data_IF_345199749480
#
_entry.id   IF_345199749480
#
_cell.length_a   1.000
_cell.length_b   1.000
_cell.length_c   1.000
_cell.angle_alpha   90.00
_cell.angle_beta   90.00
_cell.angle_gamma   90.00
#
_symmetry.space_group_name_H-M   'P 1'
#
loop_
_entity.id
_entity.type
_entity.pdbx_description
1 polymer ?
#
# COMPACT_ATOMS: atom_id res chain seq x y z
N UNK A 1 -12.50 10.65 2.74
CA UNK A 1 -12.89 10.83 4.38
C UNK A 1 -11.56 10.98 4.70
N UNK A 2 -10.99 12.01 5.35
CA UNK A 2 -10.04 11.66 6.31
C UNK A 2 -9.67 10.46 7.44
N UNK A 3 -8.73 10.15 7.74
CA UNK A 3 -9.01 9.47 8.89
C UNK A 3 -9.41 9.97 10.74
N UNK A 4 -9.13 11.05 10.16
CA UNK A 4 -9.09 12.16 11.55
C UNK A 4 -11.18 12.30 11.63
N UNK A 5 -11.46 12.78 10.39
CA UNK A 5 -12.80 12.65 10.26
C UNK A 5 -13.75 11.77 10.34
N UNK A 6 -13.08 10.62 10.05
CA UNK A 6 -13.45 9.20 10.69
C UNK A 6 -13.71 8.93 12.45
N UNK A 7 -13.21 9.29 12.90
CA UNK A 7 -12.66 9.47 14.33
C UNK A 7 -13.29 10.29 14.87
N UNK A 8 -13.84 11.35 14.70
CA UNK A 8 -14.56 12.20 14.93
C UNK A 8 -16.05 11.66 14.70
N UNK A 9 -16.38 11.52 13.60
CA UNK A 9 -17.58 10.86 13.34
C UNK A 9 -18.11 9.55 14.48
N UNK A 10 -16.96 8.74 14.67
CA UNK A 10 -16.78 7.57 15.73
C UNK A 10 -17.33 8.02 16.83
N UNK A 11 -16.88 8.94 17.44
CA UNK A 11 -16.70 9.82 18.76
C UNK A 11 -18.43 9.60 19.75
N UNK A 12 -19.35 9.92 18.99
CA UNK A 12 -20.18 9.59 19.60
C UNK A 12 -21.15 8.68 19.58
N UNK A 13 -20.50 8.06 18.72
CA UNK A 13 -20.85 6.24 18.71
C UNK A 13 -20.30 5.62 19.86
N UNK A 14 -19.31 5.34 20.00
CA UNK A 14 -18.63 5.27 20.89
C UNK A 14 -18.90 5.31 22.70
N UNK A 15 -18.96 6.94 22.96
CA UNK A 15 -19.40 7.51 24.24
C UNK A 15 -21.35 6.85 24.32
N UNK A 16 -21.54 6.91 23.74
CA UNK A 16 -22.83 6.29 23.52
C UNK A 16 -22.84 4.67 24.56
N UNK A 17 -22.12 3.50 23.75
CA UNK A 17 -21.80 2.47 23.72
C UNK A 17 -21.36 2.07 25.16
N UNK A 18 -20.03 3.01 25.31
CA UNK A 18 -19.40 3.30 26.63
C UNK A 18 -20.65 3.28 28.16
N UNK A 19 -21.46 4.57 27.98
CA UNK A 19 -22.51 4.42 29.00
C UNK A 19 -23.12 3.39 28.95
N UNK A 20 -23.94 2.86 27.77
CA UNK A 20 -25.06 1.64 27.77
C UNK A 20 -24.14 0.71 28.14
N UNK A 21 -23.13 0.01 27.40
CA UNK A 21 -22.55 -1.42 27.85
C UNK A 21 -21.66 -1.41 29.08
N UNK A 22 -20.80 -0.03 29.38
CA UNK A 22 -20.00 -0.52 30.43
C UNK A 22 -20.34 0.15 31.77
N UNK A 23 -21.59 1.53 31.89
CA UNK A 23 -22.23 1.95 33.06
C UNK A 23 -21.21 3.05 33.25
N UNK A 24 -20.62 3.55 32.20
CA UNK A 24 -19.75 5.17 32.59
C UNK A 24 -20.55 5.98 32.33
N UNK A 25 -19.87 7.11 33.41
CA UNK A 25 -21.16 8.27 33.10
C UNK A 25 -20.64 8.94 31.92
N UNK A 26 -21.40 10.22 31.10
CA UNK A 26 -21.63 10.70 29.79
C UNK A 26 -20.25 11.69 29.70
N UNK A 27 -19.50 12.19 31.08
CA UNK A 27 -18.57 12.88 31.16
C UNK A 27 -17.27 11.80 30.88
N UNK A 28 -17.28 10.87 31.75
CA UNK A 28 -15.95 9.95 31.83
C UNK A 28 -16.12 9.27 30.40
N UNK A 29 -17.35 8.89 30.28
CA UNK A 29 -17.32 8.04 28.33
C UNK A 29 -17.07 9.04 27.56
N UNK A 30 -16.96 10.68 27.42
CA UNK A 30 -16.22 11.64 26.64
C UNK A 30 -14.75 11.46 26.73
N UNK A 31 -14.45 11.95 27.85
CA UNK A 31 -12.53 11.97 28.34
C UNK A 31 -12.04 10.75 28.24
N UNK A 32 -12.69 9.05 28.29
CA UNK A 32 -11.66 7.82 27.45
C UNK A 32 -11.85 8.25 26.22
N UNK A 33 -12.41 8.21 25.45
CA UNK A 33 -12.80 8.31 24.07
C UNK A 33 -11.77 9.48 23.58
N UNK A 34 -11.59 10.93 24.38
CA UNK A 34 -10.40 12.01 23.73
C UNK A 34 -9.40 11.61 24.15
N UNK A 35 -9.05 10.69 25.64
CA UNK A 35 -7.76 10.77 25.84
C UNK A 35 -7.07 9.69 24.86
N UNK A 36 -8.21 8.37 24.30
CA UNK A 36 -7.45 7.72 23.53
C UNK A 36 -7.45 8.35 22.24
N UNK A 37 -8.06 9.47 21.79
CA UNK A 37 -7.89 9.94 20.30
C UNK A 37 -6.11 10.84 20.31
N UNK A 38 -5.97 11.17 21.75
CA UNK A 38 -4.97 12.23 21.81
C UNK A 38 -3.44 11.35 22.43
N UNK A 39 -4.07 9.83 22.10
CA UNK A 39 -2.78 8.75 22.66
C UNK A 39 -2.55 9.25 24.13
N UNK A 40 -2.80 9.45 25.05
CA UNK A 40 -2.63 10.07 26.42
C UNK A 40 -3.40 8.77 26.89
N UNK A 41 -2.62 8.61 28.14
CA UNK A 41 -3.13 7.10 29.24
C UNK A 41 -4.28 7.55 30.29
N UNK A 42 -5.43 6.86 30.73
CA UNK A 42 -6.08 7.46 31.58
C UNK A 42 -7.31 5.92 31.80
N UNK A 43 -7.76 6.54 32.98
CA UNK A 43 -8.22 4.67 33.62
C UNK A 43 -9.46 3.96 32.49
N UNK A 44 -10.25 4.96 31.83
CA UNK A 44 -11.22 4.11 30.90
C UNK A 44 -10.46 4.00 29.24
N UNK A 45 -9.44 3.81 28.92
CA UNK A 45 -8.65 3.66 27.67
C UNK A 45 -8.70 2.51 27.54
N UNK A 46 -8.52 1.55 28.28
CA UNK A 46 -8.84 0.21 27.54
C UNK A 46 -10.25 -0.37 26.86
N UNK A 47 -11.29 0.60 28.23
CA UNK A 47 -12.78 0.20 28.09
C UNK A 47 -13.09 0.62 26.39
N UNK A 48 -12.48 1.73 26.17
CA UNK A 48 -12.70 2.63 24.66
C UNK A 48 -11.94 1.46 23.69
N UNK A 49 -11.22 0.92 23.81
CA UNK A 49 -10.28 -0.07 23.08
C UNK A 49 -11.30 -1.46 23.38
N UNK A 50 -11.72 -1.86 24.42
CA UNK A 50 -12.68 -3.06 24.06
C UNK A 50 -13.35 -2.96 22.96
N UNK A 51 -14.51 -1.67 23.39
CA UNK A 51 -15.43 -1.39 22.41
C UNK A 51 -15.60 -0.73 21.41
N UNK A 52 -14.15 -0.38 20.46
CA UNK A 52 -13.79 -0.13 19.25
C UNK A 52 -13.50 -1.69 18.51
N UNK A 53 -12.47 -2.45 19.27
CA UNK A 53 -12.59 -4.26 18.60
C UNK A 53 -13.87 -4.91 18.75
N UNK A 54 -14.85 -4.67 19.48
CA UNK A 54 -16.60 -4.97 19.64
C UNK A 54 -16.80 -4.52 18.50
N UNK A 55 -17.07 -3.18 18.36
CA UNK A 55 -17.67 -2.66 17.03
C UNK A 55 -17.10 -2.90 15.59
N UNK A 56 -16.01 -3.00 15.36
CA UNK A 56 -14.54 -3.28 14.51
C UNK A 56 -15.54 -4.93 14.25
N UNK A 57 -15.32 -5.82 15.07
CA UNK A 57 -15.76 -7.17 14.09
C UNK A 57 -17.48 -7.39 14.24
N UNK A 58 -18.50 -6.40 14.72
CA UNK A 58 -19.40 -6.18 14.19
C UNK A 58 -20.09 -5.86 13.01
N UNK A 59 -19.01 -4.62 12.50
CA UNK A 59 -18.69 -4.39 10.88
C UNK A 59 -18.63 -5.26 10.23
N UNK A 60 -17.46 -5.75 10.61
CA UNK A 60 -16.35 -6.96 9.63
C UNK A 60 -17.13 -7.92 9.27
N UNK A 61 -18.08 -8.51 9.99
CA UNK A 61 -18.91 -9.88 9.53
C UNK A 61 -19.73 -9.37 8.30
N UNK A 62 -20.58 -8.71 7.99
CA UNK A 62 -21.35 -8.86 6.69
C UNK A 62 -20.69 -7.90 5.80
N UNK A 63 -18.94 -7.12 5.97
CA UNK A 63 -18.05 -7.12 4.98
C UNK A 63 -17.01 -7.78 4.47
N UNK A 64 -16.94 -9.44 5.42
CA UNK A 64 -16.29 -10.18 5.32
C UNK A 64 -17.04 -11.01 4.09
N UNK A 65 -18.66 -11.46 4.62
CA UNK A 65 -19.62 -12.10 3.67
C UNK A 65 -19.64 -11.56 2.20
N UNK A 66 -19.67 -10.44 1.92
CA UNK A 66 -19.46 -9.60 0.58
C UNK A 66 -18.63 -9.84 0.11
N UNK A 67 -17.68 -9.77 0.71
CA UNK A 67 -15.94 -9.74 0.13
C UNK A 67 -16.10 -11.17 -0.54
N UNK A 68 -16.08 -12.07 0.26
CA UNK A 68 -16.20 -13.65 -0.03
C UNK A 68 -17.40 -14.00 -1.01
N UNK A 69 -18.43 -12.95 -1.26
CA UNK A 69 -18.77 -13.15 -2.23
C UNK A 69 -18.87 -12.66 -3.62
N UNK A 70 -18.33 -11.43 -3.44
CA UNK A 70 -17.04 -10.55 -4.86
C UNK A 70 -16.02 -11.05 -5.23
N UNK A 71 -15.09 -12.21 -4.44
CA UNK A 71 -14.01 -13.20 -4.45
C UNK A 71 -14.02 -13.40 -5.78
N UNK A 72 -15.09 -13.87 -6.73
CA UNK A 72 -14.79 -14.44 -7.94
C UNK A 72 -14.71 -14.12 -9.41
N UNK A 73 -15.52 -12.34 -8.84
CA UNK A 73 -15.60 -11.23 -9.48
C UNK A 73 -14.20 -10.79 -9.74
N UNK A 74 -13.93 -10.25 -8.85
CA UNK A 74 -12.55 -10.04 -8.57
C UNK A 74 -11.39 -11.06 -9.22
N UNK A 75 -10.92 -12.03 -8.95
CA UNK A 75 -10.19 -13.00 -9.73
C UNK A 75 -10.41 -12.66 -11.30
N UNK A 76 -11.73 -13.35 -11.48
CA UNK A 76 -11.91 -13.07 -12.97
C UNK A 76 -11.74 -11.78 -13.41
N UNK A 77 -11.91 -10.58 -12.73
CA UNK A 77 -11.47 -9.59 -13.46
C UNK A 77 -9.85 -8.96 -13.24
N UNK A 78 -9.01 -9.86 -12.07
CA UNK A 78 -7.95 -9.75 -11.76
C UNK A 78 -7.01 -10.35 -13.53
N UNK A 79 -7.88 -11.91 -13.70
CA UNK A 79 -7.60 -12.47 -14.60
C UNK A 79 -7.60 -11.93 -16.06
N UNK A 80 -8.51 -11.10 -16.57
CA UNK A 80 -9.05 -10.62 -16.96
C UNK A 80 -7.81 -8.91 -17.67
N UNK A 81 -7.32 -8.97 -16.69
CA UNK A 81 -6.43 -7.53 -16.71
C UNK A 81 -5.27 -8.24 -17.03
N UNK A 82 -4.74 -9.55 -16.06
CA UNK A 82 -3.78 -9.96 -16.83
C UNK A 82 -3.57 -11.01 -17.89
N UNK A 83 -4.59 -11.15 -18.56
CA UNK A 83 -4.55 -11.95 -19.84
C UNK A 83 -4.67 -10.20 -20.91
N UNK A 84 -5.02 -9.28 -20.71
CA UNK A 84 -5.45 -8.18 -21.37
C UNK A 84 -3.44 -7.74 -21.19
N UNK A 85 -3.13 -7.19 -20.07
CA UNK A 85 -1.82 -7.00 -19.94
C UNK A 85 -0.57 -8.53 -20.51
N UNK A 86 -0.64 -9.55 -20.62
CA UNK A 86 -0.01 -10.39 -21.54
C UNK A 86 -0.06 -10.02 -22.95
N UNK A 87 -1.41 -9.78 -23.39
CA UNK A 87 -1.39 -9.61 -25.10
C UNK A 87 -1.46 -8.46 -25.76
N UNK A 88 -1.17 -7.24 -24.50
CA UNK A 88 -0.19 -6.02 -25.14
C UNK A 88 1.00 -6.08 -25.09
N UNK A 89 1.80 -7.17 -24.81
CA UNK A 89 3.41 -7.20 -24.77
C UNK A 89 4.02 -5.98 -24.15
N UNK A 90 3.57 -5.41 -23.40
CA UNK A 90 4.00 -4.11 -22.59
C UNK A 90 5.63 -4.47 -22.55
N UNK A 91 6.64 -3.65 -23.22
CA UNK A 91 7.99 -4.30 -22.77
C UNK A 91 8.44 -3.46 -21.23
N UNK A 92 8.89 -4.78 -20.50
CA UNK A 92 8.69 -4.15 -19.24
C UNK A 92 9.30 -3.22 -18.57
N UNK A 93 8.39 -2.14 -17.85
CA UNK A 93 9.15 -0.98 -18.11
C UNK A 93 10.63 -1.06 -17.47
N UNK A 94 10.75 -1.45 -16.65
CA UNK A 94 12.40 -1.23 -15.87
C UNK A 94 13.40 -2.61 -16.18
N UNK A 95 13.51 -2.76 -17.71
CA UNK A 95 14.26 -3.65 -17.70
C UNK A 95 15.68 -2.27 -17.07
N UNK A 96 16.91 -3.15 -16.01
CA UNK A 96 17.93 -2.88 -15.35
C UNK A 96 18.71 -2.33 -16.57
N UNK A 97 18.91 -1.71 -16.80
CA UNK A 97 20.06 -1.22 -18.09
C UNK A 97 21.58 -1.59 -16.89
N UNK A 98 21.56 -2.81 -17.61
CA UNK A 98 22.73 -3.62 -17.38
C UNK A 98 24.21 -2.30 -17.42
N UNK A 99 24.28 -1.49 -16.31
CA UNK A 99 25.38 -0.99 -16.53
C UNK A 99 26.47 -0.87 -16.28
N UNK A 100 26.77 -1.18 -17.53
CA UNK A 100 28.45 -2.04 -18.08
C UNK A 100 29.50 -1.75 -17.17
N UNK A 101 29.53 -1.66 -15.88
CA UNK A 101 30.64 -1.38 -14.61
C UNK A 101 32.01 -1.16 -14.95
N UNK A 102 32.36 -2.41 -16.31
CA UNK A 102 33.71 -2.45 -16.78
C UNK A 102 34.60 -1.62 -17.61
N UNK A 103 33.81 -0.26 -18.03
CA UNK A 103 34.49 0.82 -18.31
C UNK A 103 35.25 1.84 -17.70
N UNK A 104 36.37 2.00 -18.03
CA UNK A 104 36.97 3.02 -17.19
C UNK A 104 36.73 4.49 -17.49
N UNK A 105 37.19 5.02 -16.46
CA UNK A 105 36.29 6.61 -16.53
C UNK A 105 36.77 7.39 -17.65
N UNK A 106 37.73 7.34 -18.33
CA UNK A 106 38.05 8.18 -19.35
C UNK A 106 37.71 7.73 -21.03
N UNK A 107 36.93 6.59 -20.63
CA UNK A 107 36.11 6.15 -21.96
C UNK A 107 34.92 6.85 -22.61
N UNK A 108 35.22 7.88 -23.44
CA UNK A 108 33.54 8.57 -23.84
C UNK A 108 33.20 7.68 -24.70
N UNK A 109 31.09 8.12 -24.22
CA UNK A 109 30.62 7.51 -25.08
C UNK A 109 30.94 7.39 -26.87
N UNK A 110 31.27 8.50 -27.15
CA UNK A 110 31.70 8.70 -28.37
C UNK A 110 33.19 8.51 -28.41
N UNK A 111 33.53 6.92 -28.49
CA UNK A 111 35.21 6.73 -29.15
C UNK A 111 35.37 7.09 -30.33
N UNK A 112 36.53 7.11 -30.02
CA UNK A 112 37.54 7.74 -31.46
C UNK A 112 37.24 6.97 -32.66
N UNK A 113 37.29 7.71 -33.44
CA UNK A 113 36.57 7.35 -35.07
C UNK A 113 37.62 6.14 -35.79
N UNK A 114 36.93 4.95 -35.68
CA UNK A 114 37.76 3.69 -36.16
C UNK A 114 38.48 3.59 -37.53
N UNK A 115 39.97 3.35 -37.24
CA UNK A 115 40.98 3.64 -38.15
C UNK A 115 40.93 2.31 -39.38
N UNK A 116 40.70 2.72 -40.34
CA UNK A 116 40.36 2.14 -41.34
C UNK A 116 41.42 1.52 -41.31
N UNK A 117 41.49 0.03 -42.02
CA UNK A 117 42.63 -0.66 -41.69
C UNK A 117 43.25 -0.34 -43.55
N UNK A 118 44.07 -0.22 -43.80
CA UNK A 118 45.00 -0.02 -44.95
C UNK A 118 45.03 -1.90 -45.29
N UNK A 119 44.18 -2.07 -46.23
CA UNK A 119 45.04 -3.64 -46.85
C UNK A 119 46.19 -3.32 -47.80
N UNK A 120 46.76 -4.05 -46.91
CA UNK A 120 48.58 -3.60 -47.95
C UNK A 120 48.41 -5.19 -48.57
N UNK A 121 49.63 -5.17 -49.38
CA UNK A 121 48.93 -6.31 -50.70
C UNK A 121 50.04 -7.17 -50.56
N UNK A 122 49.06 -8.14 -50.33
CA UNK A 122 49.94 -9.83 -50.76
C UNK A 122 51.34 -9.80 -51.67
N UNK A 123 52.55 -9.64 -51.37
CA UNK A 123 53.57 -10.42 -52.10
C UNK A 123 53.84 -11.59 -51.56
N UNK A 124 54.01 -12.11 -52.98
CA UNK A 124 54.12 -13.48 -52.89
C UNK A 124 55.36 -13.57 -52.77
N UNK A 125 56.25 -15.49 -52.90
CA UNK A 125 57.11 -15.61 -53.42
C UNK A 125 58.31 -15.81 -52.12
#
# INVERSE_FOLDING_TARGET
>A
MTPEQASAQAAPVLSSRLVRNRGLTPDEALLAVLQRRRGDTGPHIHLAAEEVNALVEEVAAPIREFAAAMAPAVEAACTAIRELLSSLQLPPAHQPVKNRRDRPAWASPYGPPPRARRREPQRAG
#
